data_IF_057226950058
#
_entry.id   IF_057226950058
#
_cell.length_a   1.000
_cell.length_b   1.000
_cell.length_c   1.000
_cell.angle_alpha   90.00
_cell.angle_beta   90.00
_cell.angle_gamma   90.00
#
_symmetry.space_group_name_H-M   'P 1'
#
loop_
_entity.id
_entity.type
_entity.pdbx_description
1 polymer ?
#
# COMPACT_ATOMS: atom_id res chain seq x y z
N UNK A 1 -9.24 18.89 15.93
CA UNK A 1 -9.40 18.10 14.45
C UNK A 1 -8.37 18.19 13.52
N UNK A 2 -6.90 18.96 13.61
CA UNK A 2 -6.06 19.20 12.82
C UNK A 2 -5.17 17.65 13.19
N UNK A 3 -5.23 17.89 14.32
CA UNK A 3 -4.29 16.43 15.17
C UNK A 3 -4.83 14.96 14.63
N UNK A 4 -6.03 14.66 14.98
CA UNK A 4 -6.79 13.73 13.91
C UNK A 4 -7.02 13.40 13.06
N UNK A 5 -6.86 14.15 12.09
CA UNK A 5 -6.29 13.94 10.79
C UNK A 5 -5.15 14.15 10.49
N UNK A 6 -3.93 14.32 11.20
CA UNK A 6 -2.59 13.34 11.01
C UNK A 6 -2.59 12.37 11.40
N UNK A 7 -2.82 11.69 12.92
CA UNK A 7 -2.95 10.74 13.60
C UNK A 7 -3.31 9.59 12.72
N UNK A 8 -4.72 10.13 11.81
CA UNK A 8 -4.93 9.63 10.98
C UNK A 8 -4.50 8.88 9.74
N UNK A 9 -3.81 10.02 9.11
CA UNK A 9 -2.44 9.71 7.54
C UNK A 9 -1.64 8.87 8.01
N UNK A 10 -1.23 9.32 9.38
CA UNK A 10 -0.14 8.40 9.74
C UNK A 10 -0.41 6.94 9.89
N UNK A 11 -1.53 6.57 10.46
CA UNK A 11 -2.06 5.20 10.91
C UNK A 11 -2.05 4.59 9.13
N UNK A 12 -2.63 5.77 8.40
CA UNK A 12 -3.11 4.89 6.99
C UNK A 12 -1.78 4.55 6.48
N UNK A 13 -0.89 6.05 6.27
CA UNK A 13 0.72 5.65 5.38
C UNK A 13 0.92 4.47 6.48
N UNK A 14 1.70 4.10 7.89
CA UNK A 14 2.19 3.04 8.70
C UNK A 14 1.12 1.49 7.75
N UNK A 15 0.03 1.62 7.63
CA UNK A 15 -0.83 0.30 7.24
C UNK A 15 -0.30 -0.02 6.11
N UNK A 16 -0.13 1.30 4.78
CA UNK A 16 0.23 0.90 3.95
C UNK A 16 1.56 0.70 3.10
N UNK A 17 2.76 1.25 4.69
CA UNK A 17 3.96 0.51 4.15
C UNK A 17 4.13 -1.04 5.26
N UNK A 18 3.03 -1.28 6.15
CA UNK A 18 2.59 -2.96 6.29
C UNK A 18 2.52 -3.85 5.32
N UNK A 19 1.44 -3.51 4.65
CA UNK A 19 0.90 -4.17 3.58
C UNK A 19 2.25 -4.13 2.26
N UNK A 20 2.72 -2.98 2.14
CA UNK A 20 4.20 -3.25 1.07
C UNK A 20 4.87 -4.09 1.49
N UNK A 21 5.38 -3.95 3.16
CA UNK A 21 5.98 -4.78 3.06
C UNK A 21 6.12 -6.39 3.14
N UNK A 22 5.08 -7.26 3.51
CA UNK A 22 4.01 -7.86 3.38
C UNK A 22 3.86 -8.67 2.27
N UNK A 23 3.87 -7.42 1.49
CA UNK A 23 3.96 -7.99 0.02
C UNK A 23 4.75 -8.29 -1.12
N UNK A 24 5.74 -7.61 -0.45
CA UNK A 24 7.18 -7.49 -1.21
C UNK A 24 8.05 -8.53 -0.60
N UNK A 25 7.66 -9.31 0.53
CA UNK A 25 8.51 -10.40 1.17
C UNK A 25 8.19 -11.72 0.51
N UNK A 26 9.32 -11.89 0.02
CA UNK A 26 9.43 -13.95 -0.33
C UNK A 26 9.48 -14.26 0.43
N UNK A 27 8.56 -15.41 0.55
CA UNK A 27 8.38 -16.40 2.27
C UNK A 27 8.62 -18.07 0.66
N UNK A 28 9.58 -18.72 1.39
CA UNK A 28 9.36 -20.00 1.01
C UNK A 28 8.46 -20.52 1.76
N UNK A 29 7.16 -21.00 0.42
CA UNK A 29 5.96 -21.68 0.33
C UNK A 29 5.85 -23.11 -0.07
N UNK A 30 7.26 -24.10 -0.90
CA UNK A 30 7.96 -25.30 -0.88
C UNK A 30 9.42 -25.20 -1.19
N UNK A 31 9.85 -26.37 -0.59
CA UNK A 31 11.36 -26.74 -1.08
C UNK A 31 11.31 -26.20 -2.41
N UNK A 32 11.10 -25.82 -3.43
CA UNK A 32 11.18 -25.79 -4.51
C UNK A 32 10.39 -24.06 -5.47
N UNK A 33 9.88 -23.26 -4.74
CA UNK A 33 8.81 -22.43 -4.62
C UNK A 33 9.06 -21.58 -4.02
N UNK A 34 9.60 -20.17 -4.34
CA UNK A 34 9.06 -18.72 -3.53
C UNK A 34 7.41 -18.40 -4.06
N UNK A 35 6.78 -18.22 -3.06
CA UNK A 35 5.92 -17.04 -2.88
C UNK A 35 5.53 -15.91 -2.18
N UNK A 36 5.41 -14.79 -2.44
CA UNK A 36 4.96 -13.79 -2.26
C UNK A 36 4.28 -13.92 -0.28
N UNK A 37 5.06 -13.66 0.59
CA UNK A 37 4.17 -14.03 2.12
C UNK A 37 2.91 -13.76 2.03
N UNK A 38 2.32 -12.71 1.67
CA UNK A 38 0.91 -11.85 1.58
C UNK A 38 0.20 -12.91 0.65
N UNK A 39 0.42 -13.31 -0.65
CA UNK A 39 -0.19 -14.56 -1.62
C UNK A 39 -0.36 -15.70 -0.79
N UNK A 40 0.75 -15.89 0.25
CA UNK A 40 0.69 -17.56 0.93
C UNK A 40 -0.35 -17.53 1.81
N UNK A 41 -0.43 -16.18 2.99
CA UNK A 41 -1.38 -16.08 3.55
C UNK A 41 -2.79 -15.66 3.28
N UNK A 42 -2.86 -15.69 2.10
CA UNK A 42 -4.20 -14.82 1.65
C UNK A 42 -5.00 -16.71 1.36
N UNK A 43 -3.72 -17.75 0.49
CA UNK A 43 -4.49 -18.40 -0.01
C UNK A 43 -4.92 -19.62 1.01
N UNK A 44 -3.89 -19.79 2.16
CA UNK A 44 -4.32 -20.40 3.52
C UNK A 44 -5.55 -19.62 4.26
N UNK A 45 -6.09 -18.42 4.00
CA UNK A 45 -7.03 -17.76 5.15
C UNK A 45 -8.60 -18.41 4.39
N UNK A 46 -7.99 -18.51 3.02
CA UNK A 46 -9.42 -18.48 1.97
C UNK A 46 -9.73 -20.13 1.20
N UNK A 47 -8.57 -21.04 1.30
CA UNK A 47 -8.38 -21.95 1.19
C UNK A 47 -8.39 -21.86 -0.75
N UNK A 48 -7.72 -20.69 -1.01
CA UNK A 48 -7.55 -21.03 -2.72
C UNK A 48 -6.12 -22.05 -3.43
N UNK A 49 -6.96 -22.21 -4.69
CA UNK A 49 -5.66 -23.17 -5.28
C UNK A 49 -4.68 -21.94 -5.90
N UNK A 50 -3.78 -22.95 -6.17
CA UNK A 50 -2.05 -22.18 -6.26
C UNK A 50 -2.05 -21.69 -7.35
N UNK A 51 -2.82 -20.36 -7.95
CA UNK A 51 -2.78 -19.76 -9.10
C UNK A 51 -2.19 -18.50 -9.70
N UNK A 52 -1.35 -18.68 -10.65
CA UNK A 52 -0.78 -17.33 -11.30
C UNK A 52 -1.40 -15.69 -11.17
N UNK A 53 -2.60 -16.61 -12.14
CA UNK A 53 -3.90 -15.35 -12.26
C UNK A 53 -4.01 -14.81 -11.21
N UNK A 54 -4.63 -15.60 -10.38
CA UNK A 54 -4.88 -14.82 -8.95
C UNK A 54 -3.33 -14.48 -8.11
N UNK A 55 -2.48 -14.88 -8.10
CA UNK A 55 -1.59 -14.10 -7.63
C UNK A 55 -1.18 -12.89 -8.34
N UNK A 56 -0.94 -12.65 -9.56
CA UNK A 56 -0.58 -11.71 -9.84
C UNK A 56 -2.04 -10.53 -9.92
N UNK A 57 -3.31 -10.81 -9.99
CA UNK A 57 -4.64 -9.97 -9.54
C UNK A 57 -4.44 -9.32 -7.76
N UNK A 58 -4.31 -10.20 -7.65
CA UNK A 58 -3.94 -9.78 -5.71
C UNK A 58 -2.68 -8.72 -5.69
N UNK A 59 -1.18 -8.85 -6.43
CA UNK A 59 -0.32 -7.60 -6.81
C UNK A 59 -0.83 -6.82 -7.15
N UNK A 60 -1.90 -6.81 -8.17
CA UNK A 60 -2.29 -5.53 -8.67
C UNK A 60 -3.17 -4.82 -7.83
N UNK A 61 -3.91 -5.41 -7.30
CA UNK A 61 -4.81 -4.80 -6.33
C UNK A 61 -4.00 -4.18 -5.26
N UNK A 62 -3.13 -4.92 -4.50
CA UNK A 62 -2.28 -4.26 -3.75
C UNK A 62 -1.37 -3.22 -4.44
N UNK A 63 -0.95 -2.99 -5.36
CA UNK A 63 -0.39 -2.07 -5.90
C UNK A 63 -1.30 -0.82 -6.56
N UNK A 64 -2.59 -0.93 -6.91
CA UNK A 64 -3.80 -0.08 -6.86
C UNK A 64 -4.16 1.01 -5.12
N UNK A 65 -4.13 -0.38 -4.56
CA UNK A 65 -4.19 0.01 -3.02
C UNK A 65 -3.32 1.08 -2.53
N UNK A 66 -1.87 0.72 -2.80
CA UNK A 66 -1.08 1.87 -2.32
C UNK A 66 -0.91 3.06 -3.07
N UNK A 67 -1.17 2.69 -4.27
CA UNK A 67 -1.20 4.09 -5.34
C UNK A 67 -2.72 4.95 -4.33
N UNK A 68 -3.59 4.71 -4.38
CA UNK A 68 -4.75 5.74 -3.83
C UNK A 68 -4.07 6.01 -2.42
N UNK A 69 -3.94 5.18 -1.31
CA UNK A 69 -3.01 5.32 -0.30
C UNK A 69 -2.30 6.34 -0.29
N UNK A 70 -1.37 6.56 -1.24
CA UNK A 70 -0.55 7.47 -1.60
C UNK A 70 -0.99 9.13 -1.71
N UNK A 71 -1.99 8.52 -3.01
CA UNK A 71 -2.90 9.73 -3.52
C UNK A 71 -3.42 10.63 -2.52
N UNK A 72 -4.31 9.23 -1.52
CA UNK A 72 -4.99 10.30 -0.68
C UNK A 72 -3.96 10.90 0.44
N UNK A 73 -3.08 10.24 0.86
CA UNK A 73 -1.70 10.69 1.83
C UNK A 73 -1.37 12.52 0.95
N UNK A 74 -0.93 12.27 0.03
CA UNK A 74 -0.51 13.31 -0.69
C UNK A 74 -2.13 14.60 -1.17
N UNK A 75 -3.26 14.22 -1.16
CA UNK A 75 -4.10 15.72 -1.03
C UNK A 75 -4.49 15.75 0.15
N UNK A 76 -4.58 15.45 1.51
CA UNK A 76 -5.04 15.09 2.49
C UNK A 76 -3.86 15.63 3.40
N UNK A 77 -2.72 15.27 3.35
CA UNK A 77 -1.26 15.36 4.25
C UNK A 77 -0.81 16.75 3.90
N UNK A 78 -0.79 16.93 2.44
CA UNK A 78 0.38 17.70 1.98
C UNK A 78 -0.74 19.06 0.96
N UNK A 79 -2.30 19.96 1.90
CA UNK A 79 -2.88 20.42 0.77
C UNK A 79 -2.36 21.46 0.53
N UNK A 80 -1.78 20.98 -1.32
CA UNK A 80 -1.12 21.64 -2.04
C UNK A 80 -1.46 23.03 -1.94
N UNK A 81 0.04 23.74 -1.10
CA UNK A 81 -0.02 24.79 -0.51
C UNK A 81 -0.18 25.58 -1.88
N UNK A 82 -1.11 26.37 -2.47
CA UNK A 82 -1.02 27.20 -3.60
C UNK A 82 -0.50 28.65 -2.99
N UNK A 83 0.28 28.41 -1.78
CA UNK A 83 0.80 30.47 -1.66
C UNK A 83 2.11 29.89 -2.31
N UNK A 84 3.15 29.26 -2.88
CA UNK A 84 4.23 29.42 -3.47
C UNK A 84 3.89 30.23 -4.62
N UNK A 85 3.13 30.31 -5.67
CA UNK A 85 2.97 31.76 -6.78
C UNK A 85 2.74 33.42 -6.06
N UNK A 86 3.32 33.23 -5.26
CA UNK A 86 2.92 35.20 -4.61
C UNK A 86 4.18 35.78 -3.72
N UNK A 87 5.43 35.26 -4.71
CA UNK A 87 6.79 35.62 -3.60
C UNK A 87 7.84 36.12 -4.96
N UNK A 88 7.64 36.03 -6.14
CA UNK A 88 8.09 36.44 -8.09
C UNK A 88 7.51 37.72 -8.17
N UNK A 89 7.31 38.63 -7.33
CA UNK A 89 7.08 39.60 -7.84
C UNK A 89 6.66 41.16 -7.16
N UNK A 90 7.63 41.15 -5.85
CA UNK A 90 8.11 42.73 -5.34
C UNK A 90 9.45 42.62 -4.97
#
# INVERSE_FOLDING_TARGET
>A
MRLLRILLALLLVAFLLDAATWAVRDCTADLYHEENCLWLWLREQFGLAPSELLHSATLEIVGLALLVGLYLTFRYVFPRSSRLTEGSKQ
#
